data_IF_568122474500
#
_entry.id   IF_568122474500
#
_cell.length_a   1.000
_cell.length_b   1.000
_cell.length_c   1.000
_cell.angle_alpha   90.00
_cell.angle_beta   90.00
_cell.angle_gamma   90.00
#
_symmetry.space_group_name_H-M   'P 1'
#
loop_
_entity.id
_entity.type
_entity.pdbx_description
1 polymer ?
#
# COMPACT_ATOMS: atom_id res chain seq x y z
N UNK A 1 15.13 -58.42 -21.10
CA UNK A 1 13.57 -57.47 -20.35
C UNK A 1 13.75 -56.23 -20.13
N UNK A 2 13.85 -55.55 -21.36
CA UNK A 2 13.54 -53.71 -21.03
C UNK A 2 11.87 -53.43 -20.85
N UNK A 3 11.88 -53.05 -19.33
CA UNK A 3 10.78 -52.93 -18.83
C UNK A 3 9.72 -51.52 -19.33
N UNK A 4 8.86 -52.23 -20.71
CA UNK A 4 7.98 -51.20 -21.28
C UNK A 4 7.08 -50.16 -20.25
N UNK A 5 8.09 -49.19 -20.07
CA UNK A 5 7.44 -47.86 -18.88
C UNK A 5 6.06 -47.44 -19.79
N UNK A 6 4.67 -47.99 -19.40
CA UNK A 6 3.93 -47.46 -19.90
C UNK A 6 3.28 -46.17 -20.04
N UNK A 7 2.79 -45.42 -20.84
CA UNK A 7 3.19 -44.37 -21.52
C UNK A 7 1.82 -43.82 -20.31
N UNK A 8 2.25 -42.37 -19.09
CA UNK A 8 1.33 -42.09 -18.16
C UNK A 8 0.35 -41.36 -18.67
N UNK A 9 -1.45 -41.93 -18.79
CA UNK A 9 -2.65 -40.89 -19.28
C UNK A 9 -2.43 -40.29 -17.95
N UNK A 10 -2.28 -38.72 -18.48
CA UNK A 10 -1.90 -37.25 -17.90
C UNK A 10 -3.40 -36.88 -18.26
N UNK A 11 -4.65 -37.50 -17.67
CA UNK A 11 -6.04 -36.65 -17.47
C UNK A 11 -5.60 -34.87 -17.34
N UNK A 12 -5.62 -33.91 -18.12
CA UNK A 12 -5.52 -32.63 -18.41
C UNK A 12 -6.67 -32.25 -18.31
N UNK A 13 -7.02 -31.42 -17.76
CA UNK A 13 -8.56 -30.38 -17.34
C UNK A 13 -8.81 -29.88 -18.78
N UNK A 14 -9.94 -29.63 -19.54
CA UNK A 14 -10.01 -29.28 -20.29
C UNK A 14 -10.13 -27.65 -20.71
N UNK A 15 -9.36 -27.60 -21.42
CA UNK A 15 -8.63 -25.79 -21.90
C UNK A 15 -7.54 -25.86 -21.28
N UNK A 16 -6.73 -26.87 -21.10
CA UNK A 16 -5.04 -26.67 -20.53
C UNK A 16 -4.31 -27.20 -22.75
N UNK A 17 -3.38 -25.63 -22.38
CA UNK A 17 -2.80 -25.82 -22.91
C UNK A 17 -1.98 -26.83 -23.19
N UNK A 18 -1.68 -27.45 -24.48
CA UNK A 18 -0.75 -29.08 -24.64
C UNK A 18 0.56 -28.37 -25.29
N UNK A 19 0.79 -26.62 -25.08
CA UNK A 19 1.94 -26.06 -26.34
C UNK A 19 3.56 -26.25 -25.43
N UNK A 20 4.39 -27.04 -25.98
CA UNK A 20 5.65 -27.08 -25.87
C UNK A 20 6.81 -26.53 -26.55
N UNK A 21 7.98 -25.99 -25.59
CA UNK A 21 9.22 -25.11 -25.87
C UNK A 21 8.46 -23.86 -26.50
N UNK A 22 8.86 -23.29 -27.74
CA UNK A 22 8.82 -22.31 -28.19
C UNK A 22 7.17 -21.41 -27.94
N UNK A 23 6.20 -22.47 -28.75
CA UNK A 23 5.27 -22.22 -28.43
C UNK A 23 4.42 -21.52 -26.68
N UNK A 24 4.86 -22.63 -25.94
CA UNK A 24 4.66 -22.04 -24.71
C UNK A 24 5.11 -20.32 -24.23
N UNK A 25 6.45 -20.18 -24.71
CA UNK A 25 7.41 -19.29 -24.45
C UNK A 25 6.36 -17.91 -25.13
N UNK A 26 5.87 -18.39 -26.33
CA UNK A 26 5.07 -17.17 -26.79
C UNK A 26 3.62 -16.99 -26.37
N UNK A 27 2.87 -18.01 -25.76
CA UNK A 27 1.80 -18.18 -24.87
C UNK A 27 2.09 -17.64 -23.86
N UNK A 28 3.15 -17.56 -23.41
CA UNK A 28 3.45 -16.66 -21.70
C UNK A 28 3.42 -15.43 -22.62
N UNK A 29 4.28 -14.87 -23.43
CA UNK A 29 4.40 -13.52 -23.80
C UNK A 29 3.19 -13.04 -23.69
N UNK A 30 2.44 -13.66 -24.41
CA UNK A 30 0.91 -12.72 -25.29
C UNK A 30 -0.47 -12.68 -24.23
N UNK A 31 -0.10 -13.85 -22.91
CA UNK A 31 -0.53 -13.45 -22.03
C UNK A 31 -0.40 -12.13 -20.80
N UNK A 32 1.05 -12.39 -21.04
CA UNK A 32 1.75 -11.02 -20.36
C UNK A 32 1.16 -9.46 -20.88
N UNK A 33 1.17 -9.62 -22.15
CA UNK A 33 1.07 -8.40 -22.89
C UNK A 33 -0.56 -7.99 -22.95
N UNK A 34 -1.55 -8.87 -23.11
CA UNK A 34 -2.65 -8.67 -22.73
C UNK A 34 -3.10 -8.18 -21.26
N UNK A 35 -2.71 -8.47 -20.19
CA UNK A 35 -2.69 -7.53 -18.94
C UNK A 35 -2.15 -6.24 -19.35
N UNK A 36 -0.90 -6.65 -19.65
CA UNK A 36 -0.35 -5.03 -19.85
C UNK A 36 -1.35 -3.65 -20.86
N UNK A 37 -1.84 -4.41 -21.96
CA UNK A 37 -2.97 -3.28 -22.52
C UNK A 37 -4.16 -2.99 -21.42
N UNK A 38 -4.69 -3.86 -20.88
CA UNK A 38 -5.65 -3.28 -20.07
C UNK A 38 -5.55 -2.32 -19.14
N UNK A 39 -3.79 -1.98 -18.66
CA UNK A 39 -3.64 -1.33 -17.59
C UNK A 39 -2.92 0.04 -18.71
N UNK A 40 -2.57 -0.06 -19.44
CA UNK A 40 -1.97 0.72 -20.16
C UNK A 40 -2.34 2.03 -20.46
N UNK A 41 -3.49 2.18 -20.32
CA UNK A 41 -4.43 3.85 -20.01
C UNK A 41 -4.36 4.21 -18.96
N UNK A 42 -3.63 3.68 -17.65
CA UNK A 42 -4.14 4.34 -16.40
C UNK A 42 -2.57 4.44 -15.81
N UNK A 43 -1.28 4.60 -17.45
CA UNK A 43 -0.15 5.17 -16.95
C UNK A 43 0.09 6.68 -16.98
N UNK A 44 0.15 7.50 -16.15
CA UNK A 44 0.44 8.88 -16.26
C UNK A 44 -0.83 9.77 -15.68
N UNK A 45 -0.17 11.15 -15.77
CA UNK A 45 -0.93 12.04 -14.74
C UNK A 45 -2.34 12.14 -15.37
N UNK A 46 -3.11 11.90 -16.64
CA UNK A 46 -4.00 11.90 -16.95
C UNK A 46 -4.35 10.71 -17.34
N UNK A 47 -3.94 9.31 -16.21
CA UNK A 47 -4.71 8.44 -16.70
C UNK A 47 -6.08 7.98 -17.12
N UNK A 48 -7.02 7.11 -17.95
CA UNK A 48 -8.20 6.85 -17.80
C UNK A 48 -8.39 6.04 -16.44
N UNK A 49 -9.61 6.33 -16.26
CA UNK A 49 -10.01 5.08 -15.35
C UNK A 49 -10.42 4.29 -15.68
N UNK A 50 -10.71 3.26 -15.07
CA UNK A 50 -11.34 1.68 -15.42
C UNK A 50 -12.49 1.63 -14.50
N UNK A 51 -13.63 1.25 -15.52
CA UNK A 51 -14.53 0.62 -14.69
C UNK A 51 -14.64 -0.85 -14.67
N UNK A 52 -14.72 -1.38 -13.34
CA UNK A 52 -14.74 -2.92 -13.60
C UNK A 52 -16.37 -3.77 -13.07
N UNK A 53 -16.48 -4.27 -13.43
CA UNK A 53 -17.88 -4.93 -13.41
C UNK A 53 -17.87 -6.28 -12.38
N UNK A 54 -17.91 -6.41 -11.30
CA UNK A 54 -18.13 -7.66 -10.54
C UNK A 54 -19.48 -7.71 -11.00
N UNK A 55 -19.03 -10.13 -11.02
CA UNK A 55 -20.84 -10.73 -11.29
C UNK A 55 -21.60 -10.46 -9.91
N UNK A 56 -20.96 -10.01 -8.83
CA UNK A 56 -21.97 -9.69 -7.88
C UNK A 56 -23.05 -8.44 -7.98
N UNK A 57 -22.90 -7.43 -9.34
CA UNK A 57 -23.54 -6.37 -9.16
C UNK A 57 -22.30 -5.24 -8.74
N UNK A 58 -21.56 -5.33 -8.06
CA UNK A 58 -20.42 -4.37 -7.50
C UNK A 58 -19.98 -4.05 -9.07
N UNK A 59 -19.86 -2.23 -9.06
CA UNK A 59 -19.42 -1.34 -9.80
C UNK A 59 -18.06 -0.58 -9.30
N UNK A 60 -16.89 -0.99 -9.84
CA UNK A 60 -15.50 -0.70 -9.17
C UNK A 60 -15.11 0.53 -10.33
N UNK A 61 -14.81 2.15 -10.00
CA UNK A 61 -14.08 2.75 -11.04
C UNK A 61 -12.57 2.95 -10.32
N UNK A 62 -11.60 2.70 -11.24
CA UNK A 62 -10.58 2.88 -10.31
C UNK A 62 -9.40 3.06 -11.38
N UNK A 63 -8.52 3.99 -11.16
CA UNK A 63 -7.26 4.73 -12.39
C UNK A 63 -5.84 3.82 -11.33
N UNK A 64 -6.22 3.49 -10.11
CA UNK A 64 -4.80 2.34 -9.19
C UNK A 64 -4.44 1.02 -10.09
N UNK A 65 -3.61 1.08 -10.60
CA UNK A 65 -2.94 -0.70 -11.33
C UNK A 65 -3.20 -1.94 -10.27
N UNK A 66 -2.41 -1.24 -9.39
CA UNK A 66 -2.64 -3.09 -8.80
C UNK A 66 -4.14 -3.09 -8.07
N UNK A 67 -5.11 -1.58 -7.79
CA UNK A 67 -6.54 -2.32 -7.75
C UNK A 67 -7.47 -3.18 -8.71
N UNK A 68 -6.74 -2.71 -10.17
CA UNK A 68 -7.66 -3.01 -11.11
C UNK A 68 -7.16 -3.90 -11.54
N UNK A 69 -5.97 -4.66 -11.09
CA UNK A 69 -5.18 -6.49 -11.21
C UNK A 69 -5.80 -7.28 -9.87
N UNK A 70 -5.79 -6.27 -8.78
CA UNK A 70 -6.62 -7.74 -8.18
C UNK A 70 -8.14 -7.79 -8.15
N UNK A 71 -9.16 -7.00 -9.48
CA UNK A 71 -10.02 -7.31 -9.42
C UNK A 71 -10.39 -8.69 -10.94
N UNK A 72 -9.06 -8.25 -11.42
CA UNK A 72 -9.12 -8.94 -12.90
C UNK A 72 -9.21 -10.53 -12.49
N UNK A 73 -9.95 -11.58 -13.09
CA UNK A 73 -9.78 -12.72 -13.27
C UNK A 73 -8.64 -13.28 -13.92
N UNK A 74 -7.52 -13.24 -13.46
CA UNK A 74 -6.23 -13.71 -14.25
C UNK A 74 -6.11 -15.76 -13.75
N UNK A 75 -6.13 -16.10 -15.16
CA UNK A 75 -5.91 -17.64 -15.62
C UNK A 75 -4.86 -18.25 -15.44
N UNK A 76 -4.23 -17.03 -16.80
CA UNK A 76 -2.89 -17.62 -16.48
C UNK A 76 -1.34 -17.39 -16.14
N UNK A 77 -1.12 -18.38 -15.68
CA UNK A 77 -0.07 -18.24 -14.46
C UNK A 77 1.08 -17.06 -15.31
N UNK A 78 1.79 -17.11 -15.81
CA UNK A 78 2.76 -15.69 -16.35
C UNK A 78 2.55 -14.54 -16.02
N UNK A 79 0.87 -14.58 -16.34
CA UNK A 79 0.24 -13.05 -16.04
C UNK A 79 -0.04 -13.17 -14.78
N UNK A 80 -0.26 -13.94 -13.63
CA UNK A 80 -0.61 -14.08 -12.34
C UNK A 80 0.22 -13.72 -11.51
N UNK A 81 1.88 -14.16 -12.20
CA UNK A 81 2.94 -13.92 -11.55
C UNK A 81 3.45 -12.38 -12.16
N UNK A 82 3.10 -11.54 -12.68
CA UNK A 82 2.87 -10.17 -13.22
C UNK A 82 2.56 -9.42 -11.93
N UNK A 83 1.07 -9.91 -12.01
CA UNK A 83 0.46 -9.24 -11.11
C UNK A 83 0.52 -9.49 -9.39
N UNK A 84 1.46 -10.32 -9.30
CA UNK A 84 1.56 -10.58 -8.07
C UNK A 84 3.05 -9.92 -7.87
N UNK A 85 3.57 -9.47 -8.58
CA UNK A 85 4.95 -8.68 -9.00
C UNK A 85 4.52 -6.95 -8.50
N UNK A 86 3.47 -6.99 -9.28
CA UNK A 86 2.57 -5.13 -8.63
C UNK A 86 2.41 -5.47 -7.14
N UNK A 87 2.14 -6.19 -6.76
CA UNK A 87 1.37 -6.07 -5.77
C UNK A 87 2.40 -5.66 -4.67
N UNK A 88 3.26 -6.63 -4.82
CA UNK A 88 4.22 -6.49 -4.09
C UNK A 88 5.16 -5.09 -4.02
N UNK A 89 4.95 -4.71 -5.37
CA UNK A 89 5.54 -3.21 -5.34
C UNK A 89 4.61 -2.27 -4.95
N UNK A 90 3.23 -2.33 -4.77
CA UNK A 90 2.23 -1.85 -3.85
C UNK A 90 2.48 -1.46 -2.48
N UNK A 91 2.57 -2.40 -1.98
CA UNK A 91 2.86 -2.78 -0.72
C UNK A 91 4.79 -2.06 -0.09
N UNK A 92 5.48 -2.19 -1.39
CA UNK A 92 6.43 -1.32 -0.71
C UNK A 92 6.70 -0.03 -0.77
N UNK A 93 6.43 0.56 -1.89
CA UNK A 93 5.96 1.95 -2.46
C UNK A 93 4.68 2.84 -2.33
N UNK A 94 3.62 1.95 -2.76
CA UNK A 94 2.39 2.27 -3.34
C UNK A 94 2.37 3.20 -4.59
N UNK A 95 2.97 3.20 -5.55
CA UNK A 95 3.41 3.90 -6.58
C UNK A 95 4.24 3.08 -7.90
N UNK A 96 3.76 3.18 -8.50
CA UNK A 96 4.58 2.75 -10.10
C UNK A 96 4.58 1.22 -10.14
N UNK A 97 3.29 0.97 -9.42
CA UNK A 97 2.83 -0.62 -10.25
C UNK A 97 2.35 -0.73 -11.62
N UNK A 98 1.75 0.11 -12.06
CA UNK A 98 1.43 0.48 -13.37
C UNK A 98 2.68 0.18 -14.42
N UNK A 99 3.99 1.17 -14.09
CA UNK A 99 5.12 1.30 -14.81
C UNK A 99 5.67 -0.12 -14.33
N UNK A 100 5.94 -0.73 -13.66
CA UNK A 100 6.31 -2.16 -13.87
C UNK A 100 5.93 -2.98 -14.26
N UNK A 101 4.64 -3.01 -14.39
CA UNK A 101 3.54 -4.38 -15.31
C UNK A 101 4.35 -3.84 -16.78
N UNK A 102 3.77 -2.52 -17.44
CA UNK A 102 3.82 -2.52 -18.69
C UNK A 102 5.93 -2.06 -19.13
N UNK A 103 6.55 -1.87 -18.47
CA UNK A 103 7.72 -2.20 -18.52
C UNK A 103 8.12 -3.78 -18.78
N UNK A 104 7.94 -4.56 -17.39
CA UNK A 104 7.91 -6.03 -17.62
C UNK A 104 6.95 -6.56 -18.92
N UNK A 105 5.97 -6.12 -19.22
CA UNK A 105 5.61 -6.31 -20.98
C UNK A 105 5.99 -5.85 -22.14
N UNK A 106 6.69 -5.20 -21.70
CA UNK A 106 7.32 -4.38 -22.93
C UNK A 106 8.64 -4.88 -23.06
N UNK A 107 9.32 -5.30 -22.25
CA UNK A 107 10.88 -6.44 -22.10
C UNK A 107 10.20 -7.50 -23.09
N UNK A 108 9.54 -8.13 -22.45
CA UNK A 108 8.77 -9.64 -22.90
C UNK A 108 8.55 -9.35 -24.68
N UNK A 109 7.39 -8.24 -24.79
CA UNK A 109 7.57 -8.25 -26.22
C UNK A 109 8.49 -7.65 -27.21
N UNK A 110 9.58 -7.30 -26.96
CA UNK A 110 10.99 -7.06 -27.67
C UNK A 110 11.32 -8.42 -27.61
N UNK A 111 11.70 -9.11 -26.70
CA UNK A 111 12.11 -10.54 -26.46
C UNK A 111 11.39 -11.33 -27.74
N UNK A 112 10.53 -11.62 -27.86
CA UNK A 112 9.18 -12.42 -28.86
C UNK A 112 10.44 -12.63 -30.02
N UNK A 113 10.23 -11.77 -30.70
CA UNK A 113 11.20 -11.80 -32.01
C UNK A 113 12.45 -12.51 -32.01
N UNK A 114 13.19 -12.31 -30.76
CA UNK A 114 14.36 -12.80 -30.52
C UNK A 114 14.39 -14.62 -29.92
N UNK A 115 13.58 -14.94 -29.40
CA UNK A 115 12.95 -16.15 -29.53
C UNK A 115 12.11 -16.76 -30.33
N UNK A 116 11.66 -16.12 -31.19
CA UNK A 116 11.07 -17.05 -32.32
C UNK A 116 12.53 -17.17 -33.05
N UNK A 117 13.13 -16.43 -33.35
CA UNK A 117 14.79 -16.84 -34.56
C UNK A 117 15.60 -17.48 -33.69
N UNK A 118 15.20 -18.29 -32.76
CA UNK A 118 15.97 -18.89 -31.90
C UNK A 118 16.93 -19.14 -31.21
N UNK A 119 17.14 -17.61 -30.71
CA UNK A 119 17.70 -17.91 -29.70
C UNK A 119 17.36 -18.44 -28.03
N UNK A 120 18.69 -18.77 -27.55
CA UNK A 120 18.33 -19.63 -26.00
C UNK A 120 17.37 -18.69 -25.30
N UNK A 121 16.58 -18.55 -24.01
CA UNK A 121 16.09 -17.60 -23.19
C UNK A 121 17.05 -17.36 -22.10
N UNK A 122 17.99 -18.28 -21.86
CA UNK A 122 19.01 -18.06 -21.09
C UNK A 122 20.05 -16.87 -21.73
N UNK A 123 20.44 -16.54 -22.78
CA UNK A 123 21.18 -15.39 -23.46
C UNK A 123 20.73 -14.00 -23.22
N UNK A 124 19.35 -14.13 -23.40
CA UNK A 124 18.42 -13.07 -23.56
C UNK A 124 18.05 -12.51 -22.04
N UNK A 125 18.36 -13.43 -21.17
CA UNK A 125 18.22 -13.09 -19.53
C UNK A 125 19.31 -12.47 -18.73
N UNK A 126 20.33 -13.12 -19.53
CA UNK A 126 21.63 -12.59 -18.92
C UNK A 126 21.99 -11.15 -19.62
N UNK A 127 21.48 -11.05 -20.90
CA UNK A 127 21.42 -9.90 -21.00
C UNK A 127 20.97 -8.76 -20.67
N UNK A 128 19.86 -9.06 -20.25
CA UNK A 128 18.51 -7.92 -19.39
C UNK A 128 19.39 -8.03 -18.12
N UNK A 129 20.07 -8.41 -17.24
CA UNK A 129 20.25 -9.13 -16.26
C UNK A 129 21.78 -7.61 -16.41
N UNK A 130 22.68 -7.66 -17.01
CA UNK A 130 23.47 -7.19 -17.68
C UNK A 130 23.03 -5.49 -17.85
N UNK A 131 22.12 -5.16 -18.80
CA UNK A 131 21.59 -4.00 -19.23
C UNK A 131 21.10 -3.22 -18.12
N UNK A 132 20.45 -4.10 -17.02
CA UNK A 132 19.62 -3.69 -15.66
C UNK A 132 20.57 -2.96 -15.03
N UNK A 133 22.28 -3.32 -14.72
CA UNK A 133 23.00 -2.68 -14.07
C UNK A 133 23.35 -1.59 -14.78
N UNK A 134 24.40 -1.46 -15.70
CA UNK A 134 24.12 -0.44 -16.28
C UNK A 134 23.21 0.89 -16.40
N UNK A 135 21.89 0.10 -16.50
CA UNK A 135 20.71 1.55 -16.67
C UNK A 135 20.96 1.92 -14.99
N UNK A 136 21.20 1.43 -14.23
CA UNK A 136 21.09 1.70 -12.73
C UNK A 136 22.31 2.16 -12.16
N UNK A 137 23.54 2.06 -12.78
CA UNK A 137 24.83 2.83 -12.72
C UNK A 137 24.46 3.93 -13.23
N UNK A 138 24.12 4.33 -14.90
CA UNK A 138 23.50 6.00 -14.98
C UNK A 138 22.21 6.41 -14.48
N UNK A 139 21.67 5.92 -13.80
CA UNK A 139 20.36 6.91 -12.97
C UNK A 139 21.21 7.22 -11.95
N UNK A 140 22.19 6.37 -11.37
CA UNK A 140 23.15 6.92 -10.10
C UNK A 140 23.66 8.07 -10.25
N UNK A 141 24.61 8.16 -11.79
CA UNK A 141 25.29 9.49 -12.28
C UNK A 141 24.44 10.44 -12.63
N UNK A 142 23.38 10.42 -13.16
CA UNK A 142 22.61 11.42 -13.36
C UNK A 142 21.54 12.12 -11.95
N UNK A 143 21.50 11.29 -10.64
CA UNK A 143 20.52 11.86 -10.02
C UNK A 143 21.53 12.91 -8.75
N UNK A 144 20.23 13.91 -8.92
CA UNK A 144 20.95 15.08 -8.52
C UNK A 144 20.33 15.21 -7.28
N UNK A 145 21.44 15.40 -5.82
CA UNK A 145 21.30 15.51 -4.11
C UNK A 145 20.59 16.16 -3.90
N UNK A 146 19.75 16.30 -3.04
CA UNK A 146 19.03 17.04 -2.43
C UNK A 146 19.73 17.37 -1.25
N UNK A 147 20.71 16.68 -0.51
CA UNK A 147 21.19 17.15 0.80
C UNK A 147 21.72 18.58 0.44
N UNK A 148 22.11 19.35 1.88
CA UNK A 148 22.18 20.19 1.80
C UNK A 148 21.36 21.94 1.45
N UNK A 149 19.99 21.57 1.23
CA UNK A 149 18.85 22.43 0.67
C UNK A 149 18.65 23.12 1.96
N UNK A 150 17.95 24.33 2.05
CA UNK A 150 17.09 24.91 2.73
C UNK A 150 15.72 24.06 3.95
N UNK A 151 15.61 24.14 4.77
CA UNK A 151 14.80 23.24 4.88
C UNK A 151 13.12 23.84 4.15
N UNK A 152 13.10 25.45 3.93
CA UNK A 152 11.95 25.51 3.04
C UNK A 152 12.09 25.20 1.66
N UNK A 153 12.93 24.85 1.10
CA UNK A 153 13.30 24.81 -0.26
C UNK A 153 12.96 23.02 -0.36
N UNK A 154 13.43 22.40 0.44
CA UNK A 154 13.41 21.16 0.38
C UNK A 154 11.73 20.68 0.49
N UNK A 155 10.58 22.05 1.58
CA UNK A 155 9.46 21.87 1.67
C UNK A 155 8.57 21.84 0.32
N UNK A 156 9.20 22.77 -0.43
CA UNK A 156 9.16 23.32 -1.96
C UNK A 156 9.00 21.96 -3.00
N UNK A 157 10.17 21.40 -2.65
CA UNK A 157 10.83 20.35 -3.16
C UNK A 157 9.70 19.12 -3.03
N UNK A 158 9.17 18.69 -1.93
CA UNK A 158 8.81 17.91 -1.55
C UNK A 158 6.97 18.18 -1.57
N UNK A 159 6.91 18.79 -1.75
CA UNK A 159 5.57 19.46 -2.14
C UNK A 159 5.10 19.39 -3.94
N UNK A 160 6.36 19.90 -4.41
CA UNK A 160 6.19 19.58 -5.92
C UNK A 160 6.23 17.64 -6.24
N UNK A 161 7.16 16.82 -5.30
CA UNK A 161 6.74 15.31 -6.00
C UNK A 161 5.66 15.06 -5.42
N UNK A 162 4.89 15.41 -4.18
CA UNK A 162 3.73 14.74 -4.05
C UNK A 162 2.90 15.33 -4.81
N UNK A 163 2.67 16.82 -5.26
CA UNK A 163 1.57 16.78 -6.10
C UNK A 163 1.48 16.24 -7.54
N UNK A 164 3.27 15.62 -8.15
CA UNK A 164 2.71 14.76 -9.33
C UNK A 164 2.48 13.46 -9.35
N UNK A 165 1.84 12.24 -7.89
CA UNK A 165 1.24 11.56 -7.72
C UNK A 165 0.01 11.86 -7.37
N UNK A 166 -0.24 12.84 -7.13
CA UNK A 166 -1.88 13.61 -7.10
C UNK A 166 -2.38 14.18 -8.06
N UNK A 167 -1.44 14.30 -9.20
CA UNK A 167 -2.01 14.94 -10.66
C UNK A 167 -3.34 13.59 -11.47
N UNK A 168 -2.63 12.65 -11.13
CA UNK A 168 -3.17 11.37 -11.78
C UNK A 168 -4.50 11.10 -11.46
N UNK A 169 -4.60 11.38 -10.33
CA UNK A 169 -5.91 10.61 -9.74
C UNK A 169 -7.17 11.77 -9.38
N UNK A 170 -8.37 11.50 -8.56
CA UNK A 170 -9.65 12.31 -8.82
C UNK A 170 -9.29 13.52 -7.93
N UNK A 171 -8.64 13.62 -6.76
CA UNK A 171 -8.13 14.81 -6.33
C UNK A 171 -6.98 15.59 -6.78
N UNK A 172 -6.64 15.05 -8.22
CA UNK A 172 -6.48 16.37 -9.25
C UNK A 172 -6.13 18.16 -8.99
N UNK A 173 -7.68 18.04 -9.19
CA UNK A 173 -7.97 19.91 -9.14
C UNK A 173 -7.67 20.54 -7.38
N UNK A 174 -7.31 19.57 -6.36
CA UNK A 174 -6.64 20.57 -5.21
C UNK A 174 -5.31 19.94 -4.89
N UNK A 175 -4.65 19.48 -5.94
CA UNK A 175 -3.31 18.75 -5.43
C UNK A 175 -2.22 19.52 -4.34
N UNK A 176 -2.45 20.75 -4.53
CA UNK A 176 -1.96 21.96 -4.04
C UNK A 176 -1.86 21.80 -2.50
N UNK A 177 -3.15 21.63 -2.11
CA UNK A 177 -3.93 21.96 -0.74
C UNK A 177 -3.05 20.63 0.03
N UNK A 178 -3.29 19.14 -0.93
CA UNK A 178 -3.19 17.99 -0.24
C UNK A 178 -1.63 17.64 -0.18
N UNK A 179 -1.02 18.18 -1.34
CA UNK A 179 0.64 18.30 -1.33
C UNK A 179 1.23 18.64 -0.08
N UNK A 180 0.38 19.90 0.38
CA UNK A 180 1.26 20.94 1.50
C UNK A 180 1.37 20.22 2.86
N UNK A 181 -0.42 19.77 2.67
CA UNK A 181 -0.72 18.87 3.60
C UNK A 181 0.15 17.32 4.48
N UNK A 182 0.55 16.78 3.24
CA UNK A 182 0.67 15.53 3.40
C UNK A 182 2.57 15.88 3.91
N UNK A 183 2.94 16.90 2.87
CA UNK A 183 4.47 17.47 3.78
C UNK A 183 4.78 17.67 4.71
N UNK A 184 3.78 18.40 5.39
CA UNK A 184 3.44 19.07 7.02
C UNK A 184 3.66 17.81 8.02
N UNK A 185 2.33 16.67 7.17
CA UNK A 185 2.48 15.38 8.15
C UNK A 185 3.49 14.69 7.89
N UNK A 186 4.76 14.05 7.01
CA UNK A 186 5.76 13.76 7.01
C UNK A 186 7.07 14.54 7.66
N UNK A 187 6.96 15.70 7.79
CA UNK A 187 7.95 16.41 8.91
C UNK A 187 7.57 15.87 9.88
N UNK A 188 6.39 16.36 10.48
CA UNK A 188 6.10 15.80 11.57
C UNK A 188 6.09 14.15 12.27
N UNK A 189 6.14 13.50 11.58
CA UNK A 189 6.44 12.42 11.82
C UNK A 189 7.79 11.85 12.80
N UNK A 190 9.06 13.09 11.89
CA UNK A 190 10.50 13.01 12.23
C UNK A 190 11.59 12.04 11.50
N UNK A 191 12.67 11.92 11.97
CA UNK A 191 13.79 11.20 11.27
C UNK A 191 14.12 10.10 12.45
N UNK A 192 13.67 9.70 12.93
CA UNK A 192 14.06 9.01 14.34
C UNK A 192 13.23 7.13 13.13
N UNK A 193 14.25 6.69 12.81
CA UNK A 193 14.42 5.19 12.28
C UNK A 193 12.64 3.98 12.58
N UNK A 194 11.67 4.99 12.12
CA UNK A 194 10.72 4.69 12.01
C UNK A 194 9.41 4.30 10.98
N UNK A 195 10.65 4.22 9.93
CA UNK A 195 10.28 3.88 8.66
C UNK A 195 9.30 2.17 8.45
N UNK A 196 10.34 2.19 9.46
CA UNK A 196 8.94 0.91 9.56
C UNK A 196 7.85 0.44 10.09
N UNK A 197 7.57 2.04 10.63
CA UNK A 197 6.03 2.04 11.36
C UNK A 197 5.33 2.43 10.66
N UNK A 198 5.46 3.05 9.25
CA UNK A 198 5.14 3.74 8.04
C UNK A 198 3.91 2.91 7.36
N UNK A 199 2.78 1.91 7.80
CA UNK A 199 1.52 0.56 7.38
C UNK A 199 0.66 1.85 6.96
N UNK A 200 -0.12 1.52 5.99
CA UNK A 200 -1.41 2.02 5.63
C UNK A 200 -2.50 0.27 5.83
N UNK A 201 -3.18 0.26 7.27
CA UNK A 201 -3.76 -0.28 7.64
C UNK A 201 -4.07 -0.57 9.05
N UNK A 202 -4.72 0.26 9.57
CA UNK A 202 -5.68 0.22 10.87
C UNK A 202 -5.06 0.35 12.41
N UNK A 203 -5.08 1.45 12.77
CA UNK A 203 -4.77 1.36 14.64
C UNK A 203 -3.43 2.42 14.69
N UNK A 204 -3.18 3.51 14.67
CA UNK A 204 -2.13 3.47 15.47
C UNK A 204 -2.66 4.95 16.66
N UNK A 205 -1.59 5.07 17.72
CA UNK A 205 -1.32 6.26 19.03
C UNK A 205 -0.53 6.68 18.34
N UNK A 206 -0.20 7.93 18.71
CA UNK A 206 1.57 8.65 18.67
C UNK A 206 1.22 9.16 20.13
N UNK A 207 1.99 8.44 20.86
CA UNK A 207 2.83 9.03 22.13
C UNK A 207 4.56 9.51 21.99
N UNK A 208 4.43 10.95 22.53
CA UNK A 208 5.69 11.47 22.85
C UNK A 208 6.93 10.36 22.87
N UNK A 209 8.27 10.50 22.70
CA UNK A 209 8.83 9.67 23.22
C UNK A 209 9.12 9.54 25.26
N UNK A 210 8.40 8.62 25.47
CA UNK A 210 8.45 8.31 26.94
C UNK A 210 9.90 7.18 26.00
N UNK A 211 10.79 6.68 27.00
CA UNK A 211 12.01 6.01 27.25
C UNK A 211 11.70 4.62 27.94
N UNK A 212 10.34 3.67 27.36
CA UNK A 212 9.91 2.81 27.50
C UNK A 212 10.90 1.73 27.42
N UNK A 213 11.49 0.98 28.53
CA UNK A 213 12.18 -0.54 28.50
C UNK A 213 11.45 -1.46 27.59
N UNK A 214 10.16 -1.50 26.80
CA UNK A 214 9.37 -2.55 26.23
C UNK A 214 9.28 -2.72 24.78
N UNK A 215 9.90 -3.96 24.12
CA UNK A 215 9.75 -3.73 22.42
C UNK A 215 8.22 -4.37 22.27
N UNK A 216 7.57 -4.18 21.07
CA UNK A 216 6.21 -4.17 20.60
C UNK A 216 5.11 -3.42 20.56
N UNK A 217 5.02 -2.40 20.52
CA UNK A 217 3.74 -2.22 19.48
C UNK A 217 3.92 -1.57 18.08
N UNK A 218 3.71 -2.23 17.20
CA UNK A 218 3.52 -1.64 15.60
C UNK A 218 2.84 -0.43 15.82
N UNK A 219 3.45 0.96 15.19
CA UNK A 219 2.74 1.83 15.73
C UNK A 219 2.80 2.49 14.15
N UNK A 220 1.32 2.22 13.70
CA UNK A 220 1.35 2.81 12.06
C UNK A 220 1.09 4.52 12.57
N UNK A 221 2.34 5.04 11.64
CA UNK A 221 2.18 6.56 11.48
C UNK A 221 1.50 7.17 10.31
N UNK A 222 0.24 7.70 10.34
CA UNK A 222 -0.82 8.25 9.61
C UNK A 222 -1.98 7.46 9.05
N UNK A 223 -3.03 7.87 10.21
CA UNK A 223 -4.51 7.69 9.75
C UNK A 223 -5.22 8.97 9.14
N UNK A 224 -5.72 8.31 7.49
CA UNK A 224 -7.11 9.21 7.43
C UNK A 224 -8.54 9.13 7.99
N UNK A 225 -8.96 9.69 8.61
CA UNK A 225 -10.21 9.76 9.34
C UNK A 225 -11.25 10.36 8.10
N UNK A 226 -12.28 9.70 7.67
CA UNK A 226 -13.09 9.48 6.75
C UNK A 226 -14.28 10.47 7.33
N UNK A 227 -14.82 12.04 7.49
CA UNK A 227 -15.64 12.54 7.88
C UNK A 227 -16.53 12.85 6.60
N UNK A 228 -18.00 12.02 7.16
CA UNK A 228 -18.72 12.32 5.88
C UNK A 228 -19.23 14.28 5.64
N UNK A 229 -19.30 14.78 4.56
CA UNK A 229 -20.16 16.24 4.77
C UNK A 229 -18.85 17.51 4.70
N UNK A 230 -19.21 17.98 4.20
CA UNK A 230 -17.76 19.47 4.16
C UNK A 230 -17.90 19.18 2.82
N UNK A 231 -16.82 20.30 2.31
CA UNK A 231 -15.92 20.18 1.19
C UNK A 231 -14.67 19.73 1.54
N UNK A 232 -13.89 20.01 0.19
CA UNK A 232 -12.39 18.79 0.35
C UNK A 232 -11.50 19.62 0.77
N UNK A 233 -11.80 20.68 1.22
CA UNK A 233 -10.29 22.03 1.79
C UNK A 233 -11.15 22.22 3.07
N UNK A 234 -11.88 21.51 3.61
CA UNK A 234 -12.34 21.64 5.09
C UNK A 234 -11.33 20.47 5.53
N UNK A 235 -10.64 19.67 5.06
CA UNK A 235 -9.74 18.51 5.65
C UNK A 235 -8.69 19.55 6.25
N UNK A 236 -8.56 18.74 7.53
CA UNK A 236 -7.01 19.50 7.89
C UNK A 236 -6.40 18.17 8.81
N UNK A 237 -5.08 18.94 9.12
CA UNK A 237 -3.77 17.71 9.60
C UNK A 237 -4.20 18.15 11.16
N UNK A 238 -4.86 16.68 11.80
CA UNK A 238 -4.45 16.36 13.36
C UNK A 238 -3.19 16.36 13.94
N UNK A 239 -2.45 17.15 14.70
CA UNK A 239 -1.27 16.72 15.23
C UNK A 239 -1.76 16.45 16.80
N UNK A 240 -2.09 14.51 16.44
CA UNK A 240 -3.06 14.30 17.62
C UNK A 240 -3.17 13.13 17.04
N UNK A 241 -4.40 12.36 17.78
CA UNK A 241 -5.07 11.03 17.22
C UNK A 241 -6.51 11.64 17.66
N UNK A 242 -7.13 10.97 16.07
CA UNK A 242 -8.81 11.07 15.56
C UNK A 242 -9.12 9.93 16.11
N UNK A 243 -10.77 9.74 16.14
CA UNK A 243 -11.44 8.79 16.33
C UNK A 243 -12.53 9.41 15.87
N UNK A 244 -12.97 8.24 14.77
CA UNK A 244 -14.44 8.14 14.63
C UNK A 244 -15.21 7.59 15.31
N UNK A 245 -15.34 6.98 16.40
CA UNK A 245 -16.21 6.64 17.32
C UNK A 245 -15.52 7.70 18.38
N UNK A 246 -17.33 8.27 19.38
CA UNK A 246 -16.81 8.65 20.25
C UNK A 246 -17.23 8.18 21.49
N UNK A 247 -17.02 7.33 22.21
CA UNK A 247 -17.46 6.58 23.79
C UNK A 247 -19.02 7.42 24.27
N UNK A 248 -19.84 6.75 23.56
CA UNK A 248 -21.37 6.81 24.07
C UNK A 248 -21.29 6.15 25.36
N UNK A 249 -21.57 6.58 26.85
CA UNK A 249 -22.04 6.05 27.77
C UNK A 249 -23.00 7.94 28.02
N UNK A 250 -23.72 7.11 29.17
CA UNK A 250 -25.22 8.20 29.91
C UNK A 250 -24.26 9.18 30.72
N UNK A 251 -24.70 10.48 29.97
CA UNK A 251 -23.89 12.21 30.46
C UNK A 251 -22.51 11.96 29.60
N UNK A 252 -22.42 11.54 28.65
CA UNK A 252 -21.51 11.97 27.72
C UNK A 252 -21.50 13.60 27.37
N UNK A 253 -22.96 14.03 27.21
CA UNK A 253 -23.06 15.34 26.69
C UNK A 253 -22.90 16.26 27.70
N UNK A 254 -22.54 16.02 29.11
CA UNK A 254 -22.05 16.42 30.25
C UNK A 254 -20.90 16.59 30.57
N UNK A 255 -20.09 15.93 30.03
CA UNK A 255 -18.82 15.85 30.31
C UNK A 255 -17.90 16.91 29.84
N UNK A 256 -16.98 17.64 30.32
CA UNK A 256 -15.49 18.13 29.90
C UNK A 256 -15.42 18.21 28.53
N UNK A 257 -15.84 18.42 27.17
CA UNK A 257 -14.97 18.15 26.06
C UNK A 257 -13.38 18.48 25.54
N UNK A 258 -12.77 19.85 26.68
CA UNK A 258 -11.29 20.12 26.56
C UNK A 258 -10.61 19.78 27.93
N UNK A 259 -9.38 18.71 27.51
CA UNK A 259 -8.68 19.09 28.98
C UNK A 259 -7.43 19.71 28.56
N UNK A 260 -7.08 20.76 29.76
CA UNK A 260 -5.51 21.15 29.60
C UNK A 260 -4.52 19.86 30.19
N UNK A 261 -3.64 19.64 29.48
CA UNK A 261 -2.54 18.44 30.17
C UNK A 261 -3.44 17.74 30.75
N UNK A 262 -4.28 16.55 29.42
CA UNK A 262 -4.56 14.99 30.08
C UNK A 262 -3.42 13.84 30.02
N UNK A 263 -3.52 13.57 31.32
CA UNK A 263 -3.03 12.40 31.65
C UNK A 263 -3.39 10.89 31.20
N UNK A 264 -3.02 10.65 30.00
CA UNK A 264 -3.25 9.31 29.46
C UNK A 264 -2.81 8.18 29.86
N UNK A 265 -3.77 6.99 30.26
CA UNK A 265 -3.44 5.12 30.89
C UNK A 265 -3.99 5.13 29.72
N UNK A 266 -2.93 3.88 29.34
CA UNK A 266 -3.40 2.61 28.12
C UNK A 266 -3.87 1.82 28.99
N UNK A 267 -4.87 0.69 28.97
CA UNK A 267 -5.32 -0.37 29.83
C UNK A 267 -5.56 -1.01 28.51
N UNK A 268 -4.87 -2.59 28.59
CA UNK A 268 -5.44 -3.51 27.95
C UNK A 268 -6.47 -4.78 28.38
N UNK A 269 -7.04 -3.91 29.37
CA UNK A 269 -8.11 -4.67 30.48
C UNK A 269 -9.39 -4.00 30.60
N UNK A 270 -10.64 -4.64 29.89
CA UNK A 270 -12.22 -4.63 29.59
C UNK A 270 -12.24 -3.86 31.02
N UNK A 271 -13.27 -2.79 30.95
CA UNK A 271 -13.58 -1.69 32.43
C UNK A 271 -15.32 -2.18 32.94
N UNK A 272 -15.87 -3.51 32.48
CA UNK A 272 -16.59 -4.08 32.44
C UNK A 272 -16.89 -4.96 33.87
N UNK A 273 -17.87 -4.94 34.05
CA UNK A 273 -18.00 -5.66 35.74
C UNK A 273 -18.49 -7.27 34.82
N UNK A 274 -17.15 -8.17 34.69
CA UNK A 274 -16.91 -9.64 34.58
C UNK A 274 -17.89 -10.60 35.38
N UNK A 275 -18.81 -11.16 35.20
CA UNK A 275 -19.42 -12.19 36.29
C UNK A 275 -17.84 -12.81 36.46
N UNK A 276 -17.35 -13.27 37.77
CA UNK A 276 -16.59 -13.72 38.45
C UNK A 276 -16.60 -15.47 38.30
N UNK A 277 -16.07 -16.20 37.70
CA UNK A 277 -16.59 -17.88 38.26
C UNK A 277 -15.71 -18.09 39.62
N UNK A 278 -16.25 -18.89 40.34
CA UNK A 278 -16.64 -18.94 41.88
C UNK A 278 -15.16 -18.79 42.67
N UNK A 279 -15.23 -18.22 43.79
CA UNK A 279 -14.04 -17.85 44.65
C UNK A 279 -13.32 -16.88 44.31
N UNK A 280 -13.76 -15.57 44.80
CA UNK A 280 -13.16 -14.66 45.00
C UNK A 280 -13.42 -13.83 46.57
N UNK A 281 -12.44 -13.45 46.90
CA UNK A 281 -12.71 -12.77 48.81
C UNK A 281 -12.26 -11.47 48.57
N UNK A 282 -13.02 -10.78 48.33
CA UNK A 282 -13.45 -8.86 48.08
C UNK A 282 -12.41 -8.51 49.73
N UNK A 283 -11.48 -7.93 49.75
CA UNK A 283 -10.71 -6.97 50.69
C UNK A 283 -10.49 -5.57 50.41
N UNK A 284 -11.12 -5.09 50.84
CA UNK A 284 -11.55 -3.50 50.40
C UNK A 284 -10.76 -2.40 50.95
N UNK A 285 -9.46 -2.35 50.94
CA UNK A 285 -8.70 -0.96 50.93
C UNK A 285 -8.80 0.17 50.39
N UNK A 286 -9.54 0.80 51.04
CA UNK A 286 -9.95 2.72 50.59
C UNK A 286 -8.66 3.45 49.94
N UNK A 287 -8.51 3.13 48.59
CA UNK A 287 -7.40 3.80 47.72
C UNK A 287 -8.78 4.69 47.54
N UNK A 288 -8.51 6.66 47.33
CA UNK A 288 -9.16 7.77 46.40
C UNK A 288 -8.72 7.22 44.86
N UNK A 289 -9.19 6.59 44.42
CA UNK A 289 -9.16 6.51 42.78
C UNK A 289 -9.88 7.95 41.88
N UNK A 290 -9.14 8.90 41.51
CA UNK A 290 -9.56 9.98 41.16
C UNK A 290 -9.74 9.80 39.51
N UNK A 291 -10.65 9.00 38.65
CA UNK A 291 -10.30 8.91 37.25
C UNK A 291 -10.73 9.85 36.45
N UNK A 292 -9.61 9.83 35.65
CA UNK A 292 -9.20 10.93 34.69
C UNK A 292 -8.94 10.14 33.79
N UNK A 293 -9.86 10.16 32.77
CA UNK A 293 -9.77 9.48 31.09
C UNK A 293 -9.41 10.97 30.53
N UNK A 294 -8.45 10.50 29.87
CA UNK A 294 -7.66 11.90 28.62
C UNK A 294 -8.32 11.41 27.51
N UNK A 295 -8.67 13.02 27.19
CA UNK A 295 -8.48 13.07 25.47
C UNK A 295 -7.66 14.22 25.21
N UNK A 296 -6.66 14.39 24.34
CA UNK A 296 -6.17 15.46 24.23
C UNK A 296 -7.19 15.49 22.27
N UNK A 297 -7.15 16.91 22.16
CA UNK A 297 -7.88 17.58 21.01
C UNK A 297 -9.52 17.52 21.87
#
# INVERSE_FOLDING_TARGET
MAAMMQPQIILLKEGTDTSQGKAQLVSNINACTAVADVVRTTLGPRGMDKLIHDDKGSVTISNDGATIMKLLDIVHPAAKILVDIAKSQDSEVGDGTTTVVLLAAEFLREAKPFIEDGVHPQNLIRSFRSASYLAIEKIKELAVSIQGKSLEEKKSLLAKCAATTLSSKLIGGEKDFFASMVVDSVIAIGYEDRLNMIGIKKVCIILPPLNLKYPFAELEIGLLVQVPGGTMRDSFLVNGVAFKKTFSYAGFEQQPKKFLNPRILLLNIELELKSEKENAEIRLVFFFFFFLYAYAF
#
